data_IF_787091040617
#
_entry.id   IF_787091040617
#
_cell.length_a   1.000
_cell.length_b   1.000
_cell.length_c   1.000
_cell.angle_alpha   90.00
_cell.angle_beta   90.00
_cell.angle_gamma   90.00
#
_symmetry.space_group_name_H-M   'P 1'
#
loop_
_entity.id
_entity.type
_entity.pdbx_description
1 polymer ?
#
# COMPACT_ATOMS: atom_id res chain seq x y z
N UNK A 1 20.59 6.04 0.22
CA UNK A 1 19.63 5.48 1.50
C UNK A 1 19.14 7.21 2.35
N UNK A 2 18.11 7.22 2.79
CA UNK A 2 17.54 8.28 3.23
C UNK A 2 18.25 8.14 4.99
N UNK A 3 18.84 9.68 5.32
CA UNK A 3 19.44 9.28 6.58
C UNK A 3 18.69 9.87 7.64
N UNK A 4 17.72 10.84 7.40
CA UNK A 4 16.79 11.43 8.34
C UNK A 4 15.60 11.32 7.23
N UNK A 5 14.36 11.22 8.16
CA UNK A 5 13.27 11.68 7.70
C UNK A 5 12.35 12.18 8.54
N UNK A 6 12.45 13.34 8.90
CA UNK A 6 11.60 14.72 9.67
C UNK A 6 10.45 14.86 8.95
N UNK A 7 9.47 14.35 9.77
CA UNK A 7 7.98 14.48 9.44
C UNK A 7 7.75 16.00 10.27
N UNK A 8 7.69 17.26 9.81
CA UNK A 8 7.47 18.43 10.13
C UNK A 8 6.17 18.60 10.68
N UNK A 9 5.02 18.33 10.24
CA UNK A 9 3.96 18.40 11.08
C UNK A 9 3.57 17.77 11.84
N UNK A 10 4.25 16.67 11.95
CA UNK A 10 4.20 15.19 13.26
C UNK A 10 5.22 15.55 14.12
N UNK A 11 5.05 17.03 14.69
CA UNK A 11 6.34 17.45 15.85
C UNK A 11 7.54 16.97 15.72
N UNK A 12 8.33 17.46 14.05
CA UNK A 12 9.59 17.19 14.37
C UNK A 12 9.81 15.75 13.96
N UNK A 13 9.00 14.95 14.61
CA UNK A 13 9.93 13.29 14.54
C UNK A 13 11.04 12.75 13.44
N UNK A 14 11.82 12.76 13.58
CA UNK A 14 12.73 11.86 13.01
C UNK A 14 12.06 10.29 12.54
N UNK A 15 11.74 9.99 12.10
CA UNK A 15 11.36 8.42 11.57
C UNK A 15 12.31 7.42 11.21
N UNK A 16 13.59 8.40 10.96
CA UNK A 16 14.79 7.26 10.39
C UNK A 16 15.30 6.30 11.28
N UNK A 17 15.19 5.46 11.50
CA UNK A 17 16.12 4.73 12.76
C UNK A 17 17.36 4.68 12.08
N UNK A 18 18.01 4.71 13.38
CA UNK A 18 19.76 5.56 13.61
C UNK A 18 20.27 3.69 13.75
N UNK A 19 20.86 2.92 12.73
CA UNK A 19 21.09 1.59 13.24
C UNK A 19 22.64 1.73 12.04
N UNK A 20 23.56 1.09 12.31
CA UNK A 20 24.73 0.81 11.86
C UNK A 20 24.69 -0.37 10.64
N UNK A 21 23.43 -0.78 11.02
CA UNK A 21 23.35 -2.17 10.23
C UNK A 21 22.36 -2.18 8.77
N UNK A 22 21.45 -1.54 8.86
CA UNK A 22 20.33 -1.57 7.87
C UNK A 22 20.32 0.68 7.57
N UNK A 23 19.85 0.60 6.48
CA UNK A 23 19.60 2.08 5.78
C UNK A 23 18.28 2.15 5.42
N UNK A 24 17.93 3.08 5.62
CA UNK A 24 16.09 3.77 5.04
C UNK A 24 16.37 3.86 3.62
N UNK A 25 15.58 2.44 2.87
CA UNK A 25 15.35 2.88 1.50
C UNK A 25 16.55 1.95 1.36
N UNK A 26 16.95 1.16 1.31
CA UNK A 26 18.44 0.37 1.09
C UNK A 26 17.69 -0.58 0.25
N UNK A 27 18.27 -1.36 -0.69
CA UNK A 27 18.18 -2.36 -1.29
C UNK A 27 18.98 -3.82 -0.97
N UNK A 28 18.50 -4.65 -0.39
CA UNK A 28 18.99 -5.94 0.51
C UNK A 28 18.82 -7.24 -0.55
N UNK A 29 19.40 -8.09 -0.68
CA UNK A 29 19.17 -9.42 -1.76
C UNK A 29 20.36 -10.55 -1.34
N UNK A 30 20.23 -11.65 -1.77
CA UNK A 30 21.39 -12.58 -0.98
C UNK A 30 21.97 -13.12 -2.61
N UNK A 31 23.35 -13.37 -3.05
CA UNK A 31 22.98 -12.99 -4.03
C UNK A 31 24.33 -14.56 -4.34
N UNK A 32 23.61 -15.54 -4.78
CA UNK A 32 24.69 -16.93 -4.31
C UNK A 32 25.91 -16.96 -5.01
N UNK A 33 26.38 -16.54 -6.32
CA UNK A 33 27.47 -16.37 -6.64
C UNK A 33 28.48 -16.20 -5.67
N UNK A 34 27.71 -15.22 -5.09
CA UNK A 34 28.90 -14.58 -3.70
C UNK A 34 28.35 -15.27 -2.20
N UNK A 35 27.69 -16.07 -2.64
CA UNK A 35 27.27 -17.04 -1.42
C UNK A 35 26.79 -15.86 0.08
N UNK A 36 26.43 -14.30 0.00
CA UNK A 36 25.98 -13.54 1.25
C UNK A 36 24.82 -12.60 0.73
N UNK A 37 24.25 -11.62 1.55
CA UNK A 37 23.63 -10.57 1.54
C UNK A 37 24.63 -9.48 0.76
N UNK A 38 23.95 -8.68 -0.17
CA UNK A 38 24.64 -7.15 -0.69
C UNK A 38 23.53 -6.21 -0.79
N UNK A 39 23.86 -5.64 -0.43
CA UNK A 39 23.09 -4.09 -0.28
C UNK A 39 23.49 -2.84 -1.04
N UNK A 40 22.90 -2.09 -1.76
CA UNK A 40 23.18 -0.65 -2.22
C UNK A 40 23.79 0.17 -1.84
N UNK A 41 23.90 -0.10 -0.31
CA UNK A 41 24.45 0.62 0.40
C UNK A 41 26.15 0.62 0.45
N UNK A 42 27.10 -0.51 -0.21
CA UNK A 42 28.10 -0.69 0.02
C UNK A 42 28.83 -0.18 -1.32
N UNK A 43 28.05 0.50 -2.90
CA UNK A 43 28.42 0.74 -3.48
C UNK A 43 28.26 2.63 -3.41
N UNK A 44 28.87 3.15 -4.20
CA UNK A 44 28.74 4.67 -3.93
C UNK A 44 27.42 5.07 -5.75
N UNK A 45 26.10 5.93 -4.69
CA UNK A 45 25.38 6.27 -6.00
C UNK A 45 25.16 7.44 -6.11
N UNK A 46 24.84 7.67 -7.80
CA UNK A 46 24.89 9.54 -7.97
C UNK A 46 23.15 9.73 -7.69
N UNK A 47 23.47 11.39 -7.50
CA UNK A 47 22.30 11.43 -7.08
C UNK A 47 22.13 12.43 -8.02
N UNK A 48 20.85 13.14 -8.72
CA UNK A 48 20.63 13.68 -9.29
C UNK A 48 19.47 14.83 -9.25
N UNK A 49 19.58 15.72 -8.74
CA UNK A 49 17.80 16.51 -9.03
C UNK A 49 17.16 17.01 -9.73
N UNK A 50 16.10 16.39 -10.30
CA UNK A 50 15.75 16.00 -11.45
C UNK A 50 14.26 17.16 -11.46
N UNK A 51 13.96 17.54 -10.78
CA UNK A 51 13.21 18.69 -10.35
C UNK A 51 12.79 19.24 -9.20
N UNK A 52 12.80 20.28 -9.02
CA UNK A 52 13.10 21.46 -8.19
C UNK A 52 11.99 22.57 -8.26
N UNK A 53 10.65 22.54 -7.81
CA UNK A 53 9.96 23.47 -8.05
C UNK A 53 8.47 23.70 -6.73
N UNK A 54 7.69 24.46 -6.97
CA UNK A 54 6.83 24.96 -5.55
C UNK A 54 5.72 23.90 -5.16
N UNK A 55 5.85 23.11 -6.69
CA UNK A 55 4.55 22.07 -6.25
C UNK A 55 5.55 20.69 -6.34
N UNK A 56 6.89 20.08 -6.40
CA UNK A 56 7.20 18.86 -6.70
C UNK A 56 8.71 19.03 -6.76
N UNK A 57 9.24 18.04 -5.69
CA UNK A 57 10.83 18.08 -6.07
C UNK A 57 10.91 16.21 -6.03
N UNK A 58 11.81 16.34 -6.94
CA UNK A 58 12.28 15.24 -7.76
C UNK A 58 13.62 14.62 -7.09
N UNK A 59 14.35 13.91 -6.81
CA UNK A 59 15.79 13.10 -6.95
C UNK A 59 15.70 11.85 -7.56
N UNK A 60 16.57 11.55 -8.67
CA UNK A 60 17.23 10.62 -8.91
C UNK A 60 18.55 9.80 -8.68
N UNK A 61 18.90 8.74 -7.87
CA UNK A 61 19.54 7.83 -7.38
C UNK A 61 19.84 7.02 -8.65
N UNK A 62 21.11 6.67 -8.57
CA UNK A 62 21.48 5.85 -9.84
C UNK A 62 22.33 5.07 -9.15
N UNK A 63 22.66 3.85 -8.83
CA UNK A 63 23.47 3.15 -8.45
C UNK A 63 23.42 1.61 -8.60
N UNK A 64 24.34 0.39 -7.76
CA UNK A 64 24.44 -0.83 -8.08
C UNK A 64 24.30 -1.44 -6.86
N UNK A 65 23.94 -3.12 -7.31
CA UNK A 65 23.76 -3.61 -5.80
C UNK A 65 24.37 -5.05 -6.37
N UNK A 66 24.91 -5.42 -6.35
CA UNK A 66 26.01 -6.84 -6.73
C UNK A 66 26.27 -6.39 -8.50
N UNK A 67 26.27 -5.60 -8.72
CA UNK A 67 26.95 -5.00 -9.28
C UNK A 67 25.80 -4.67 -10.98
N UNK A 68 24.82 -5.31 -9.96
CA UNK A 68 23.09 -5.03 -11.15
C UNK A 68 23.03 -3.38 -10.97
N UNK A 69 22.58 -2.56 -11.97
CA UNK A 69 22.08 -1.20 -12.50
C UNK A 69 20.63 -0.92 -11.06
N UNK A 70 20.75 -0.07 -10.67
CA UNK A 70 19.54 0.16 -9.93
C UNK A 70 19.23 1.76 -10.12
N UNK A 71 17.91 2.16 -9.89
CA UNK A 71 17.84 3.83 -10.20
C UNK A 71 16.65 3.85 -9.30
N UNK A 72 16.29 4.53 -8.66
CA UNK A 72 15.13 5.02 -7.39
C UNK A 72 14.71 6.47 -7.71
N UNK A 73 13.80 7.17 -8.17
CA UNK A 73 13.60 7.85 -8.33
C UNK A 73 12.14 8.29 -6.95
N UNK A 74 12.87 9.53 -5.86
CA UNK A 74 12.71 10.00 -4.82
C UNK A 74 11.41 11.38 -5.55
N UNK A 75 10.15 11.02 -4.90
CA UNK A 75 9.14 12.75 -5.28
C UNK A 75 8.31 12.68 -4.28
N UNK A 76 8.91 14.15 -3.62
CA UNK A 76 7.77 15.33 -3.34
C UNK A 76 6.82 15.85 -3.90
N UNK A 77 5.74 15.60 -3.08
CA UNK A 77 4.87 16.37 -3.90
C UNK A 77 3.75 17.41 -3.00
N UNK A 78 3.59 18.80 -2.93
CA UNK A 78 3.49 19.64 -2.37
C UNK A 78 1.54 19.44 -1.66
N UNK A 79 1.67 19.52 -0.81
CA UNK A 79 0.05 19.23 -0.11
C UNK A 79 -0.11 17.85 0.04
N UNK A 80 0.94 16.63 -0.29
CA UNK A 80 0.64 15.12 0.70
C UNK A 80 1.39 15.32 1.58
N UNK A 81 1.35 14.13 2.89
CA UNK A 81 2.75 13.95 3.55
C UNK A 81 3.28 12.54 3.14
N UNK A 82 2.65 11.86 1.50
CA UNK A 82 3.75 10.83 1.38
C UNK A 82 4.67 11.09 0.12
N UNK A 83 5.98 10.32 0.30
CA UNK A 83 7.07 10.71 -0.42
C UNK A 83 6.96 9.11 -1.31
N UNK A 84 6.73 9.51 -2.49
CA UNK A 84 6.98 8.30 -3.55
C UNK A 84 7.92 7.97 -4.20
N UNK A 85 8.10 6.47 -4.51
CA UNK A 85 9.94 5.81 -4.66
C UNK A 85 9.13 5.08 -6.19
N UNK A 86 10.04 5.25 -7.13
CA UNK A 86 9.94 4.59 -8.57
C UNK A 86 11.10 3.66 -8.59
N UNK A 87 11.08 2.50 -8.34
CA UNK A 87 12.20 1.61 -8.57
C UNK A 87 12.58 1.20 -9.74
N UNK A 88 13.36 0.94 -10.46
CA UNK A 88 13.59 0.30 -11.61
C UNK A 88 15.35 -0.67 -11.27
N UNK A 89 15.02 -1.84 -11.33
CA UNK A 89 16.62 -2.50 -11.28
C UNK A 89 16.71 -3.51 -12.55
N UNK A 90 17.92 -3.42 -13.43
CA UNK A 90 18.19 -3.40 -14.50
C UNK A 90 19.26 -5.29 -14.34
N UNK A 91 18.53 -6.11 -14.10
CA UNK A 91 19.27 -7.20 -14.04
C UNK A 91 19.83 -7.99 -15.42
N UNK A 92 21.42 -7.91 -14.82
CA UNK A 92 22.35 -8.71 -15.44
C UNK A 92 22.13 -9.93 -15.88
N UNK A 93 22.62 -10.58 -16.99
CA UNK A 93 22.67 -11.92 -17.04
C UNK A 93 22.96 -12.56 -16.27
N UNK A 94 22.65 -14.34 -14.99
CA UNK A 94 22.69 -15.10 -14.45
C UNK A 94 22.86 -13.69 -12.76
N UNK A 95 21.37 -13.04 -13.01
CA UNK A 95 21.14 -12.54 -11.57
C UNK A 95 21.31 -12.86 -10.50
N UNK A 96 21.66 -14.28 -10.03
CA UNK A 96 22.28 -14.54 -8.87
C UNK A 96 21.41 -14.43 -7.71
N UNK A 97 20.36 -13.68 -7.51
CA UNK A 97 19.17 -13.69 -6.15
C UNK A 97 18.25 -15.17 -6.75
N UNK A 98 18.94 -15.56 -5.11
CA UNK A 98 17.88 -16.94 -5.31
C UNK A 98 17.97 -18.17 -6.35
N UNK A 99 18.81 -18.86 -5.95
CA UNK A 99 19.08 -20.16 -6.57
C UNK A 99 17.71 -21.19 -7.19
N UNK A 100 17.91 -20.94 -8.44
CA UNK A 100 16.72 -22.27 -8.90
C UNK A 100 17.37 -23.73 -8.96
N UNK A 101 17.37 -24.31 -8.20
CA UNK A 101 17.57 -26.22 -8.06
C UNK A 101 16.60 -26.42 -8.46
N UNK A 102 16.51 -27.46 -9.61
CA UNK A 102 15.42 -28.52 -9.83
C UNK A 102 15.26 -29.18 -8.16
N UNK A 103 16.59 -30.02 -8.12
CA UNK A 103 16.52 -31.03 -7.11
C UNK A 103 15.45 -30.67 -5.20
N UNK A 104 14.96 -29.70 -5.35
CA UNK A 104 14.26 -28.67 -3.74
C UNK A 104 13.62 -29.31 -3.61
N UNK A 105 12.81 -30.71 -3.95
CA UNK A 105 11.46 -31.65 -3.40
C UNK A 105 11.85 -31.65 -1.83
N UNK A 106 12.90 -31.75 -1.19
CA UNK A 106 13.26 -31.76 0.17
C UNK A 106 13.31 -30.90 0.77
N UNK A 107 13.19 -29.09 0.26
CA UNK A 107 13.65 -28.19 1.30
C UNK A 107 12.19 -27.24 0.92
N UNK A 108 11.96 -27.55 2.23
CA UNK A 108 10.56 -26.85 2.81
C UNK A 108 10.90 -25.70 2.41
N UNK A 109 11.87 -24.67 2.18
CA UNK A 109 11.95 -23.36 2.15
C UNK A 109 11.52 -22.54 0.79
N UNK A 110 10.98 -22.06 0.82
CA UNK A 110 9.94 -21.05 -0.11
C UNK A 110 10.30 -19.82 -0.19
N UNK A 111 10.63 -18.90 -1.31
CA UNK A 111 10.92 -17.65 -1.63
C UNK A 111 10.06 -16.62 -1.11
N UNK A 112 8.55 -17.29 -0.74
CA UNK A 112 7.79 -16.69 -0.03
C UNK A 112 8.16 -16.12 1.78
N UNK A 113 9.04 -17.26 2.29
CA UNK A 113 9.38 -17.26 3.68
C UNK A 113 10.91 -17.23 4.03
N UNK A 114 11.58 -17.37 3.25
CA UNK A 114 13.41 -17.03 2.66
C UNK A 114 14.23 -16.09 2.12
N UNK A 115 14.54 -14.85 3.07
CA UNK A 115 14.98 -13.90 2.74
C UNK A 115 16.33 -13.73 1.57
N UNK A 116 16.57 -14.84 1.31
CA UNK A 116 17.63 -15.45 0.26
C UNK A 116 17.03 -15.25 -0.91
N UNK A 117 15.92 -15.65 -0.85
CA UNK A 117 14.59 -15.32 -2.56
C UNK A 117 14.53 -14.30 -3.05
N UNK A 118 14.47 -13.27 -2.00
CA UNK A 118 14.03 -12.04 -2.06
C UNK A 118 15.00 -10.73 -2.55
N UNK A 119 14.52 -9.63 -3.41
CA UNK A 119 14.88 -8.46 -3.19
C UNK A 119 13.84 -7.45 -2.37
N UNK A 120 14.81 -6.72 -1.50
CA UNK A 120 13.86 -6.14 -0.40
C UNK A 120 14.15 -4.74 -0.36
N UNK A 121 13.55 -3.97 -0.42
CA UNK A 121 13.87 -2.27 0.36
C UNK A 121 13.39 -2.70 1.75
N UNK A 122 14.90 -2.08 2.63
CA UNK A 122 14.42 -1.92 4.19
C UNK A 122 14.05 -0.85 4.37
N UNK A 123 13.38 -0.70 5.59
CA UNK A 123 12.37 0.57 6.23
C UNK A 123 13.25 0.54 7.83
N UNK A 124 14.37 1.00 8.31
CA UNK A 124 14.41 0.73 9.83
C UNK A 124 14.03 2.23 10.12
N UNK A 125 13.26 1.76 10.95
CA UNK A 125 12.65 2.96 11.84
C UNK A 125 13.13 3.50 13.45
N UNK A 126 12.64 4.51 13.86
CA UNK A 126 12.99 5.42 15.21
C UNK A 126 11.37 5.07 15.90
N UNK A 127 11.21 3.73 15.87
CA UNK A 127 9.49 3.36 16.42
C UNK A 127 9.68 2.41 17.76
N UNK A 128 8.85 2.50 18.50
CA UNK A 128 9.05 1.71 19.94
C UNK A 128 8.38 0.79 20.06
N UNK A 129 8.79 -0.66 20.34
CA UNK A 129 7.89 -1.44 20.11
C UNK A 129 6.68 -1.49 19.22
N UNK A 130 6.68 -1.35 18.12
CA UNK A 130 5.68 -1.49 16.97
C UNK A 130 4.88 -2.23 17.02
N UNK A 131 3.66 -2.53 16.43
CA UNK A 131 2.57 -3.28 16.19
C UNK A 131 2.87 -3.35 14.45
N UNK A 132 2.66 -4.35 13.75
CA UNK A 132 2.59 -4.32 12.31
C UNK A 132 1.05 -4.60 12.18
N UNK A 133 0.42 -3.62 11.22
CA UNK A 133 -1.01 -3.71 10.65
C UNK A 133 -0.84 -3.77 9.15
N UNK A 134 -1.87 -4.72 8.13
CA UNK A 134 -1.89 -5.07 6.93
C UNK A 134 -3.15 -5.13 6.29
N UNK A 135 -3.19 -4.72 5.57
CA UNK A 135 -4.30 -4.84 4.99
C UNK A 135 -4.78 -6.06 4.21
N UNK A 136 -5.84 -6.86 4.22
CA UNK A 136 -6.48 -8.08 3.77
C UNK A 136 -7.55 -7.90 2.81
N UNK A 137 -8.20 -8.61 2.05
CA UNK A 137 -9.28 -8.55 1.09
C UNK A 137 -10.34 -8.71 2.36
N UNK A 138 -10.87 -7.25 2.20
CA UNK A 138 -11.84 -6.62 2.97
C UNK A 138 -12.03 -6.40 4.71
N UNK A 139 -10.55 -6.59 5.17
CA UNK A 139 -10.07 -6.58 6.12
C UNK A 139 -8.86 -5.53 6.67
N UNK A 140 -8.34 -5.52 7.98
CA UNK A 140 -6.84 -5.13 8.72
C UNK A 140 -6.81 -6.13 9.35
N UNK A 141 -5.75 -6.56 9.44
CA UNK A 141 -4.85 -7.72 10.16
C UNK A 141 -3.64 -7.02 11.04
N UNK A 142 -3.96 -7.17 12.84
CA UNK A 142 -2.61 -7.23 13.36
C UNK A 142 -2.07 -7.92 13.12
N UNK A 143 -0.68 -8.19 12.73
CA UNK A 143 0.53 -9.02 12.92
C UNK A 143 1.36 -8.80 13.76
N UNK A 144 1.02 -10.10 14.49
CA UNK A 144 1.89 -10.29 15.78
C UNK A 144 3.55 -10.96 15.32
N UNK A 145 4.30 -10.79 15.98
CA UNK A 145 5.50 -11.62 15.58
C UNK A 145 5.61 -12.73 16.57
N UNK A 146 4.75 -13.01 17.74
CA UNK A 146 4.71 -14.20 18.24
C UNK A 146 3.36 -15.04 17.79
N UNK A 147 2.57 -14.89 17.18
CA UNK A 147 1.19 -15.52 16.90
C UNK A 147 0.91 -15.75 15.01
N UNK A 148 1.55 -15.75 14.23
CA UNK A 148 1.46 -16.09 13.01
C UNK A 148 1.01 -17.61 12.50
N UNK A 149 0.73 -17.37 11.69
CA UNK A 149 0.05 -19.46 11.25
C UNK A 149 1.59 -19.60 11.28
N UNK A 150 2.68 -19.09 10.45
CA UNK A 150 3.90 -19.22 9.99
C UNK A 150 4.72 -18.91 11.50
N UNK A 151 4.40 -19.53 12.63
CA UNK A 151 5.06 -19.25 13.64
C UNK A 151 6.20 -19.65 13.76
N UNK A 152 7.11 -20.88 13.49
CA UNK A 152 8.28 -21.22 13.36
C UNK A 152 9.47 -20.76 12.93
N UNK A 153 9.31 -19.80 12.31
CA UNK A 153 10.26 -19.41 11.19
C UNK A 153 11.04 -18.55 11.92
N UNK A 154 12.11 -18.50 12.53
CA UNK A 154 12.89 -17.68 13.33
C UNK A 154 12.59 -16.07 13.68
N UNK A 155 13.40 -15.66 13.99
CA UNK A 155 12.53 -14.04 13.97
C UNK A 155 12.61 -13.23 13.26
N UNK A 156 12.04 -13.46 12.44
CA UNK A 156 11.70 -12.73 11.16
C UNK A 156 10.01 -13.28 10.36
N UNK A 157 9.29 -12.76 10.46
CA UNK A 157 7.71 -12.93 10.06
C UNK A 157 7.73 -12.28 8.77
N UNK A 158 7.32 -13.40 7.75
CA UNK A 158 6.91 -12.94 6.17
C UNK A 158 5.47 -12.89 6.51
N UNK A 159 4.69 -12.10 5.67
CA UNK A 159 3.23 -11.58 5.22
C UNK A 159 2.94 -10.94 4.35
N UNK A 160 1.92 -11.46 3.47
CA UNK A 160 1.45 -11.07 2.35
C UNK A 160 0.41 -9.98 2.58
N UNK A 161 1.31 -8.62 1.81
CA UNK A 161 0.32 -7.58 1.79
C UNK A 161 -0.39 -7.23 0.59
N UNK A 162 -2.38 -6.79 0.17
CA UNK A 162 -2.38 -6.26 -1.16
C UNK A 162 -1.71 -5.02 -1.35
N UNK A 163 -2.21 -4.09 -0.46
CA UNK A 163 -0.96 -2.54 -1.27
C UNK A 163 -0.77 -2.34 -0.05
N UNK A 164 -0.85 -2.17 1.04
CA UNK A 164 -0.42 -1.73 2.29
C UNK A 164 -0.16 -2.25 3.30
N UNK A 165 0.90 -1.85 4.39
CA UNK A 165 1.54 -2.23 5.70
C UNK A 165 1.97 -0.75 6.62
N UNK A 166 1.33 -0.76 7.55
CA UNK A 166 1.65 0.11 8.68
C UNK A 166 2.32 -0.50 9.92
N UNK A 167 3.46 0.32 10.43
CA UNK A 167 4.17 -0.08 11.41
C UNK A 167 4.12 1.19 12.50
N UNK A 168 3.31 0.96 13.82
CA UNK A 168 2.48 1.67 14.76
C UNK A 168 3.26 1.68 15.93
N UNK A 169 2.99 2.46 16.44
CA UNK A 169 3.78 2.09 18.23
C UNK A 169 2.55 1.84 18.69
N UNK A 170 3.05 1.08 19.90
CA UNK A 170 1.39 0.30 20.56
C UNK A 170 1.22 1.46 21.90
N UNK A 171 2.31 1.55 22.50
CA UNK A 171 1.74 3.09 23.62
C UNK A 171 2.28 4.24 23.18
N UNK A 172 2.69 4.86 21.66
CA UNK A 172 2.92 6.01 21.23
C UNK A 172 2.18 6.23 20.13
N UNK A 173 2.32 7.57 19.42
CA UNK A 173 1.77 8.25 18.56
C UNK A 173 2.13 8.53 17.46
N UNK A 174 3.25 7.84 16.99
CA UNK A 174 3.91 7.53 15.54
C UNK A 174 3.80 6.40 14.89
N UNK A 175 3.45 6.70 13.29
CA UNK A 175 3.83 5.30 12.94
C UNK A 175 4.18 5.57 11.52
N UNK A 176 4.63 4.56 10.94
CA UNK A 176 4.70 4.47 9.50
C UNK A 176 4.34 3.79 8.53
N UNK A 177 3.55 3.99 7.96
CA UNK A 177 3.01 3.13 6.83
C UNK A 177 3.81 3.13 5.26
N UNK A 178 3.57 1.71 4.84
CA UNK A 178 4.32 1.42 3.17
C UNK A 178 3.15 1.43 2.71
N UNK A 179 2.98 1.90 1.34
CA UNK A 179 2.24 1.56 0.22
C UNK A 179 2.84 0.89 -1.19
N UNK A 180 2.27 -0.29 -1.43
CA UNK A 180 3.11 -0.48 -2.62
C UNK A 180 1.71 -0.94 -4.08
N UNK A 181 2.20 -0.64 -5.02
CA UNK A 181 1.15 -0.90 -6.12
C UNK A 181 0.90 -1.71 -6.70
N UNK A 182 1.57 -2.59 -5.89
CA UNK A 182 1.11 -4.44 -6.25
C UNK A 182 1.01 -5.03 -5.03
N UNK A 183 0.15 -6.45 -5.33
CA UNK A 183 -0.01 -7.90 -3.84
C UNK A 183 1.58 -7.97 -3.90
N UNK A 184 2.64 -8.06 -2.46
CA UNK A 184 3.54 -8.46 -2.50
C UNK A 184 3.56 -8.98 -1.19
N UNK A 185 5.13 -8.92 -0.26
CA UNK A 185 4.81 -9.13 0.93
C UNK A 185 5.77 -8.23 1.59
N UNK A 186 6.19 -8.34 2.62
CA UNK A 186 6.80 -8.07 3.85
C UNK A 186 7.13 -9.00 4.74
N UNK A 187 8.85 -8.39 5.41
CA UNK A 187 9.50 -9.02 6.48
C UNK A 187 9.53 -8.31 7.74
N UNK A 188 9.77 -8.78 8.52
CA UNK A 188 9.54 -7.80 9.96
C UNK A 188 10.21 -8.31 11.14
N UNK A 189 11.22 -8.09 11.91
CA UNK A 189 11.80 -9.14 12.76
C UNK A 189 11.91 -8.37 14.18
N UNK A 190 12.25 -8.89 15.28
CA UNK A 190 12.83 -7.69 16.50
C UNK A 190 14.37 -7.31 16.00
N UNK A 191 15.06 -8.11 15.01
CA UNK A 191 16.38 -7.39 14.96
C UNK A 191 16.21 -7.46 13.28
N UNK A 192 14.88 -7.14 12.74
CA UNK A 192 15.14 -6.99 11.28
C UNK A 192 14.10 -6.01 11.08
N UNK A 193 14.30 -4.61 10.22
CA UNK A 193 13.40 -3.50 10.15
C UNK A 193 12.38 -4.07 9.32
N UNK A 194 11.49 -3.36 8.94
CA UNK A 194 10.17 -3.60 7.94
C UNK A 194 11.23 -3.61 6.46
N UNK A 195 10.44 -4.66 5.92
CA UNK A 195 11.29 -5.05 4.36
C UNK A 195 10.20 -5.26 3.36
N UNK A 196 9.73 -4.48 2.64
CA UNK A 196 9.05 -4.79 1.50
C UNK A 196 9.71 -5.67 0.05
N UNK A 197 9.56 -6.56 0.10
CA UNK A 197 9.70 -7.59 -1.11
C UNK A 197 9.17 -6.87 -2.48
N UNK A 198 10.64 -6.87 -3.20
CA UNK A 198 10.64 -5.46 -4.29
C UNK A 198 10.65 -6.82 -5.39
N UNK A 199 11.28 -8.19 -4.99
CA UNK A 199 11.09 -8.74 -6.40
C UNK A 199 11.01 -10.30 -5.56
N UNK A 200 10.40 -11.52 -6.17
CA UNK A 200 11.25 -12.81 -5.93
C UNK A 200 11.74 -13.75 -6.57
N UNK A 201 12.88 -14.52 -6.51
CA UNK A 201 13.38 -15.45 -7.24
C UNK A 201 13.20 -16.83 -6.00
N UNK A 202 13.84 -18.13 -7.16
CA UNK A 202 13.67 -19.35 -6.74
C UNK A 202 12.14 -19.72 -6.41
N UNK A 203 12.43 -21.05 -5.73
CA UNK A 203 11.32 -21.96 -5.39
C UNK A 203 9.68 -20.99 -5.09
N UNK A 204 9.00 -21.26 -5.78
CA UNK A 204 7.26 -21.13 -5.62
C UNK A 204 6.76 -21.70 -4.27
N UNK A 205 5.72 -20.82 -3.63
CA UNK A 205 5.13 -21.66 -2.47
C UNK A 205 4.22 -22.69 -2.79
N UNK A 206 3.54 -22.53 -3.69
CA UNK A 206 2.36 -23.19 -4.54
C UNK A 206 2.67 -22.88 -6.30
N UNK A 207 2.76 -23.64 -7.13
CA UNK A 207 3.03 -23.78 -8.56
C UNK A 207 4.45 -23.05 -8.98
N UNK A 208 4.73 -22.49 -10.33
CA UNK A 208 5.75 -22.68 -11.20
C UNK A 208 7.01 -21.60 -9.98
N UNK A 209 7.79 -21.60 -10.51
CA UNK A 209 9.45 -21.07 -9.49
C UNK A 209 9.17 -19.87 -10.24
N UNK A 210 10.14 -18.63 -9.26
CA UNK A 210 9.73 -16.94 -9.59
C UNK A 210 11.31 -17.15 -10.16
N UNK A 211 11.33 -16.73 -11.55
CA UNK A 211 12.20 -17.07 -12.62
C UNK A 211 12.26 -15.01 -13.04
N UNK A 212 13.79 -14.22 -12.36
CA UNK A 212 13.71 -13.44 -13.52
C UNK A 212 14.20 -13.16 -15.02
N UNK A 213 13.51 -12.78 -15.42
CA UNK A 213 13.83 -12.72 -17.05
C UNK A 213 13.24 -11.38 -17.35
N UNK A 214 12.72 -9.96 -17.14
CA UNK A 214 12.96 -8.40 -17.54
C UNK A 214 13.82 -8.15 -16.06
N UNK A 215 13.71 -6.53 -16.73
CA UNK A 215 14.11 -5.67 -15.36
C UNK A 215 12.81 -5.74 -14.66
N UNK A 216 13.33 -5.86 -12.91
CA UNK A 216 12.31 -5.08 -11.92
C UNK A 216 11.48 -3.83 -11.96
N UNK A 217 10.38 -3.46 -12.27
CA UNK A 217 10.26 -2.31 -12.21
C UNK A 217 8.97 -2.23 -11.18
N UNK A 218 8.73 -1.25 -9.77
CA UNK A 218 7.95 -1.18 -8.83
C UNK A 218 8.07 0.29 -8.08
N UNK A 219 6.63 0.91 -7.94
CA UNK A 219 6.45 1.78 -7.11
C UNK A 219 5.79 1.05 -5.42
N UNK A 220 6.24 2.19 -4.59
CA UNK A 220 6.07 2.25 -3.37
C UNK A 220 6.36 3.76 -2.86
N UNK A 221 5.23 3.75 -1.36
CA UNK A 221 5.41 5.07 -1.27
C UNK A 221 5.39 4.61 0.30
N UNK A 222 5.79 5.85 1.11
CA UNK A 222 5.93 6.14 3.09
C UNK A 222 4.88 6.78 3.05
N UNK A 223 4.37 7.09 4.31
CA UNK A 223 3.90 8.04 4.61
C UNK A 223 3.95 7.91 6.95
N UNK A 224 4.93 8.68 6.97
CA UNK A 224 5.40 8.82 8.06
C UNK A 224 3.71 9.83 8.97
N UNK A 225 3.37 9.08 10.15
CA UNK A 225 1.60 9.90 10.63
C UNK A 225 1.74 9.49 12.15
N UNK A 226 0.68 10.37 12.72
CA UNK A 226 0.23 9.96 13.99
C UNK A 226 -1.29 9.16 13.88
N UNK A 227 -1.00 8.26 15.01
CA UNK A 227 -1.94 7.43 15.06
C UNK A 227 -1.55 6.22 14.69
N UNK A 228 -2.79 5.27 14.28
CA UNK A 228 -3.26 4.14 13.80
C UNK A 228 -3.42 4.28 12.47
N UNK A 229 -3.21 3.38 11.86
CA UNK A 229 -3.79 3.45 10.29
C UNK A 229 -5.09 3.90 9.93
N UNK A 230 -6.26 3.58 11.21
CA UNK A 230 -8.03 4.16 10.60
C UNK A 230 -7.54 5.32 11.32
N UNK A 231 -7.11 6.14 11.89
CA UNK A 231 -6.89 7.66 12.77
C UNK A 231 -6.01 8.42 11.11
N UNK A 232 -5.42 7.99 11.08
CA UNK A 232 -4.72 8.14 9.47
C UNK A 232 -5.27 7.84 8.54
N UNK A 233 -6.58 7.79 8.55
CA UNK A 233 -6.60 7.54 7.04
C UNK A 233 -5.58 6.32 5.93
N UNK A 234 -5.32 5.66 6.57
CA UNK A 234 -3.93 5.13 5.06
C UNK A 234 -4.55 4.36 4.27
N UNK A 235 -5.75 3.57 4.58
CA UNK A 235 -6.73 3.12 3.55
C UNK A 235 -7.02 3.54 2.14
N UNK A 236 -7.40 5.16 2.92
CA UNK A 236 -7.96 6.01 1.74
C UNK A 236 -7.16 6.36 1.01
N UNK A 237 -6.03 6.87 1.75
CA UNK A 237 -4.46 7.27 1.26
C UNK A 237 -3.92 6.16 -0.14
N UNK A 238 -4.17 4.78 0.33
CA UNK A 238 -3.09 3.97 -0.24
C UNK A 238 -4.58 3.35 -1.36
N UNK A 239 -5.75 3.47 -1.33
CA UNK A 239 -6.82 3.78 -2.59
C UNK A 239 -6.45 4.74 -3.19
N UNK A 240 -6.44 5.77 -3.24
CA UNK A 240 -6.06 7.21 -3.83
C UNK A 240 -5.12 7.07 -4.48
N UNK A 241 -4.05 6.40 -4.15
CA UNK A 241 -2.55 6.24 -4.72
C UNK A 241 -2.36 5.22 -5.49
N UNK A 242 -3.15 4.13 -5.46
CA UNK A 242 -3.29 2.77 -6.71
C UNK A 242 -4.33 3.15 -7.51
N UNK A 243 -5.47 4.14 -7.51
CA UNK A 243 -6.44 4.58 -8.08
C UNK A 243 -6.24 5.86 -8.63
N UNK A 244 -4.98 6.35 -9.26
CA UNK A 244 -5.27 7.61 -9.67
C UNK A 244 -6.35 8.34 -10.79
N UNK A 245 -6.45 9.84 -10.54
CA UNK A 245 -7.23 10.35 -11.45
C UNK A 245 -7.53 10.14 -12.68
N UNK A 246 -7.86 10.00 -13.20
CA UNK A 246 -8.12 9.75 -14.63
C UNK A 246 -8.00 11.26 -15.15
N UNK A 247 -7.33 12.00 -16.17
CA UNK A 247 -7.34 13.20 -16.76
C UNK A 247 -7.43 13.30 -17.85
N UNK A 248 -8.73 14.17 -18.43
CA UNK A 248 -7.76 14.62 -20.75
C UNK A 248 -8.29 16.29 -20.44
N UNK A 249 -7.32 16.85 -21.12
CA UNK A 249 -7.01 17.64 -21.37
C UNK A 249 -7.92 18.34 -22.49
N UNK A 250 -9.11 19.09 -22.65
CA UNK A 250 -10.01 19.88 -23.92
C UNK A 250 -10.32 21.19 -23.64
N UNK A 251 -10.49 21.91 -24.24
CA UNK A 251 -11.28 23.33 -23.95
C UNK A 251 -12.21 23.47 -23.36
N UNK A 252 -12.32 24.49 -22.36
CA UNK A 252 -13.86 24.20 -21.45
C UNK A 252 -13.99 25.70 -21.28
N UNK A 253 -15.05 26.21 -21.89
CA UNK A 253 -15.50 27.28 -21.76
C UNK A 253 -15.69 28.12 -19.95
N UNK A 254 -16.28 27.34 -19.16
CA UNK A 254 -15.98 27.49 -17.65
C UNK A 254 -15.58 26.09 -16.83
N UNK A 255 -14.71 26.14 -15.37
CA UNK A 255 -14.52 25.38 -15.02
C UNK A 255 -15.82 25.02 -14.05
N UNK A 256 -16.28 23.82 -14.30
CA UNK A 256 -17.25 22.93 -13.46
C UNK A 256 -16.63 22.14 -12.07
N UNK A 257 -16.84 22.05 -10.92
CA UNK A 257 -16.64 20.88 -10.13
C UNK A 257 -18.19 19.89 -10.28
N UNK A 258 -17.81 19.06 -10.34
CA UNK A 258 -19.50 18.18 -9.79
C UNK A 258 -19.14 16.86 -9.38
N UNK A 259 -19.86 16.40 -8.16
CA UNK A 259 -19.21 14.55 -7.56
C UNK A 259 -20.87 14.14 -7.18
N UNK A 260 -20.85 13.25 -8.66
CA UNK A 260 -21.83 12.25 -8.29
C UNK A 260 -22.43 11.51 -6.91
N UNK A 261 -21.56 11.33 -5.98
CA UNK A 261 -21.81 10.27 -4.69
C UNK A 261 -20.70 11.69 -4.03
N UNK A 262 -21.63 12.00 -2.86
CA UNK A 262 -20.49 12.34 -1.77
C UNK A 262 -20.78 11.20 -0.20
N UNK A 263 -19.85 11.03 0.17
CA UNK A 263 -19.23 9.73 0.92
C UNK A 263 -19.43 11.08 2.43
N UNK A 264 -19.25 12.10 2.40
CA UNK A 264 -18.64 13.41 3.72
C UNK A 264 -17.43 12.43 4.41
N UNK A 265 -16.51 11.94 3.93
CA UNK A 265 -15.25 11.77 4.02
C UNK A 265 -15.51 10.68 5.81
N UNK A 266 -16.29 9.53 5.30
CA UNK A 266 -16.76 8.92 6.35
C UNK A 266 -15.83 7.59 6.85
N UNK A 267 -14.96 7.28 5.78
CA UNK A 267 -13.99 5.67 5.81
C UNK A 267 -14.99 4.82 4.88
N UNK A 268 -15.90 5.59 4.54
CA UNK A 268 -16.92 5.01 3.40
C UNK A 268 -15.98 4.69 2.30
N UNK A 269 -15.97 3.63 1.07
CA UNK A 269 -15.13 3.46 -0.18
C UNK A 269 -16.19 3.08 -0.67
N UNK A 270 -16.17 3.87 -2.28
CA UNK A 270 -17.03 3.07 -3.26
C UNK A 270 -16.35 1.95 -4.03
N UNK A 271 -16.88 0.71 -3.50
CA UNK A 271 -16.47 -0.92 -4.06
C UNK A 271 -16.76 -1.23 -5.30
N UNK A 272 -18.16 -0.37 -5.83
CA UNK A 272 -18.09 -1.09 -7.39
C UNK A 272 -19.49 0.36 -7.78
N UNK A 273 -19.27 0.80 -8.83
CA UNK A 273 -20.58 1.76 -9.67
C UNK A 273 -21.28 1.18 -10.86
N UNK A 274 -22.37 0.83 -11.14
CA UNK A 274 -22.36 -0.03 -11.83
C UNK A 274 -23.73 0.70 -12.79
N UNK A 275 -23.80 0.91 -13.91
CA UNK A 275 -25.11 0.57 -14.66
C UNK A 275 -25.28 -0.84 -15.45
N UNK A 276 -26.77 -1.56 -14.54
CA UNK A 276 -27.45 -2.34 -14.88
C UNK A 276 -28.82 -2.01 -14.89
N UNK A 277 -29.54 -2.57 -16.15
CA UNK A 277 -31.16 -2.71 -16.60
C UNK A 277 -31.62 -1.30 -16.28
N UNK A 278 -30.83 0.10 -16.79
CA UNK A 278 -31.39 1.59 -16.32
C UNK A 278 -31.56 1.50 -14.93
N UNK A 279 -30.69 1.04 -13.91
CA UNK A 279 -30.91 1.36 -12.66
C UNK A 279 -29.05 1.37 -12.31
N UNK A 280 -28.46 1.87 -11.27
CA UNK A 280 -27.54 2.26 -11.02
C UNK A 280 -27.84 1.24 -9.98
N UNK A 281 -26.11 0.31 -9.26
CA UNK A 281 -25.77 -0.37 -8.27
C UNK A 281 -24.60 0.53 -7.72
N UNK A 282 -24.54 0.72 -6.00
CA UNK A 282 -24.07 1.20 -5.72
C UNK A 282 -23.33 0.30 -4.99
N UNK A 283 -22.09 0.01 -4.88
CA UNK A 283 -21.79 -0.75 -3.61
C UNK A 283 -20.76 -0.13 -2.78
N UNK A 284 -20.80 -0.24 -1.30
CA UNK A 284 -20.32 0.70 -0.77
C UNK A 284 -19.60 -0.52 0.34
N UNK A 285 -18.34 -0.05 1.02
CA UNK A 285 -17.39 -1.17 1.98
C UNK A 285 -16.88 0.07 2.76
N UNK A 286 -17.15 -0.08 4.22
CA UNK A 286 -16.46 0.64 5.15
C UNK A 286 -14.97 0.16 5.74
N UNK A 287 -14.12 0.87 4.79
CA UNK A 287 -12.82 0.20 5.66
C UNK A 287 -12.05 1.16 6.48
N UNK A 288 -12.72 2.25 7.55
CA UNK A 288 -12.10 2.83 8.50
C UNK A 288 -12.90 2.22 9.83
N UNK A 289 -13.77 1.48 9.98
CA UNK A 289 -14.39 0.40 11.60
C UNK A 289 -15.07 1.14 12.39
N UNK A 290 -15.94 2.65 11.37
CA UNK A 290 -16.67 3.29 12.44
C UNK A 290 -18.39 2.58 11.61
N UNK A 291 -19.11 2.59 12.76
CA UNK A 291 -20.37 1.63 12.62
C UNK A 291 -21.42 3.05 12.80
N UNK A 292 -20.83 4.39 13.06
CA UNK A 292 -21.78 5.91 13.22
C UNK A 292 -22.50 5.98 11.85
N UNK A 293 -23.73 6.37 12.18
CA UNK A 293 -24.60 6.74 10.90
C UNK A 293 -24.18 8.40 10.09
N UNK A 294 -24.17 7.52 8.86
CA UNK A 294 -23.28 8.04 7.77
C UNK A 294 -24.83 8.80 6.68
N UNK A 295 -24.49 9.73 6.14
CA UNK A 295 -24.99 10.65 5.59
C UNK A 295 -24.62 10.26 3.91
N UNK A 296 -25.26 9.51 3.03
CA UNK A 296 -24.69 9.68 1.86
C UNK A 296 -25.52 10.62 0.75
N UNK A 297 -24.98 11.55 0.07
CA UNK A 297 -25.63 12.51 -0.92
C UNK A 297 -25.37 11.77 -2.75
N UNK A 298 -26.30 12.02 -3.09
CA UNK A 298 -26.00 11.64 -5.02
C UNK A 298 -27.12 12.67 -5.51
N UNK A 299 -26.06 13.07 -6.64
CA UNK A 299 -26.20 14.25 -6.99
C UNK A 299 -27.29 14.60 -8.33
N UNK A 300 -28.67 13.15 -7.95
CA UNK A 300 -29.51 13.12 -8.84
C UNK A 300 -30.42 12.94 -8.10
N UNK A 301 -32.08 13.37 -8.43
CA UNK A 301 -33.32 12.48 -8.03
C UNK A 301 -33.41 11.23 -8.07
N UNK A 302 -33.70 10.98 -7.15
CA UNK A 302 -34.08 9.12 -7.16
C UNK A 302 -35.88 9.07 -6.54
N UNK A 303 -36.37 8.02 -7.48
CA UNK A 303 -37.16 7.60 -7.21
C UNK A 303 -37.34 6.19 -6.15
N UNK A 304 -36.38 6.11 -5.63
CA UNK A 304 -36.03 4.65 -4.85
C UNK A 304 -35.17 4.31 -4.75
N UNK A 305 -34.15 3.71 -3.46
CA UNK A 305 -33.66 3.22 -3.19
C UNK A 305 -33.43 1.63 -2.14
N UNK A 306 -32.84 0.69 -2.67
CA UNK A 306 -32.78 -0.32 -2.37
C UNK A 306 -31.51 -1.31 -1.89
N UNK A 307 -31.48 -1.59 -0.56
CA UNK A 307 -30.23 -2.37 -0.50
C UNK A 307 -31.07 -3.63 -0.51
N UNK A 308 -29.74 -4.05 -1.32
CA UNK A 308 -29.72 -5.92 -1.41
C UNK A 308 -28.67 -6.48 -1.15
N UNK A 309 -28.78 -7.86 -1.77
CA UNK A 309 -27.67 -8.77 -0.92
C UNK A 309 -27.01 -9.26 -2.23
N UNK A 310 -25.83 -9.59 -2.14
CA UNK A 310 -24.85 -10.08 -3.11
C UNK A 310 -25.87 -10.59 -4.17
N UNK A 311 -26.80 -11.43 -4.36
CA UNK A 311 -27.41 -11.74 -5.19
C UNK A 311 -28.53 -10.59 -6.14
N UNK A 312 -29.14 -9.74 -5.75
CA UNK A 312 -29.69 -8.54 -6.00
C UNK A 312 -31.24 -8.99 -5.43
N UNK A 313 -30.93 -9.47 -4.39
CA UNK A 313 -32.41 -9.72 -3.85
C UNK A 313 -32.34 -8.46 -2.16
N UNK A 314 -33.28 -7.87 -2.78
CA UNK A 314 -34.09 -6.69 -1.88
C UNK A 314 -34.03 -7.37 -0.01
N UNK A 315 -33.71 -7.06 0.60
CA UNK A 315 -32.92 -6.70 2.10
C UNK A 315 -34.38 -5.98 2.28
N UNK A 316 -34.16 -4.31 2.09
CA UNK A 316 -34.83 -3.37 2.64
C UNK A 316 -35.09 -2.05 1.93
N UNK A 317 -35.87 -1.26 1.65
CA UNK A 317 -36.09 -0.06 1.15
C UNK A 317 -35.99 0.89 1.65
N UNK A 318 -34.73 1.61 1.49
CA UNK A 318 -34.12 3.20 2.42
C UNK A 318 -35.24 4.37 2.49
N UNK A 319 -35.13 4.70 3.18
CA UNK A 319 -36.06 6.33 3.24
C UNK A 319 -34.49 7.15 2.81
N UNK A 320 -35.19 8.24 1.72
CA UNK A 320 -34.78 8.80 0.85
C UNK A 320 -35.30 10.49 1.08
N UNK A 321 -34.07 10.98 0.92
CA UNK A 321 -35.04 12.77 1.18
C UNK A 321 -34.25 13.26 -0.15
N UNK A 322 -35.50 13.62 -0.92
CA UNK A 322 -34.85 14.47 -2.40
C UNK A 322 -35.24 15.91 -2.08
N UNK A 323 -34.11 16.74 -2.26
CA UNK A 323 -33.82 18.55 -2.26
C UNK A 323 -33.45 18.89 -3.19
N UNK A 324 -33.54 19.77 -3.82
CA UNK A 324 -32.88 20.76 -4.81
C UNK A 324 -31.99 19.79 -6.06
N UNK A 325 -32.90 18.59 -6.60
CA UNK A 325 -32.22 17.62 -7.38
C UNK A 325 -31.31 16.60 -6.91
N UNK A 326 -31.18 16.50 -5.68
CA UNK A 326 -30.25 15.73 -4.96
C UNK A 326 -31.15 14.63 -4.29
N UNK A 327 -30.25 13.78 -3.79
CA UNK A 327 -30.77 12.69 -2.75
C UNK A 327 -30.12 12.24 -1.54
N UNK A 328 -30.77 11.91 -0.52
CA UNK A 328 -29.77 11.90 0.84
C UNK A 328 -30.45 10.68 1.37
N UNK A 329 -29.32 9.74 1.32
CA UNK A 329 -29.86 8.39 2.35
C UNK A 329 -28.86 8.49 3.69
N UNK A 330 -29.55 7.75 4.84
CA UNK A 330 -28.68 7.73 5.89
C UNK A 330 -28.79 6.23 5.97
N UNK A 331 -26.93 6.04 6.25
CA UNK A 331 -26.82 4.58 6.29
C UNK A 331 -25.25 3.95 7.60
N UNK A 332 -25.62 3.33 7.77
CA UNK A 332 -24.52 2.65 8.83
C UNK A 332 -24.28 1.31 8.71
N UNK A 333 -22.82 0.84 8.47
CA UNK A 333 -21.68 -0.59 8.01
C UNK A 333 -21.14 -0.79 9.14
N UNK A 334 -20.80 -2.22 9.58
CA UNK A 334 -19.96 -2.34 10.44
C UNK A 334 -18.72 -2.02 10.38
N UNK A 335 -17.40 -2.37 11.18
CA UNK A 335 -15.98 -2.16 10.74
C UNK A 335 -16.53 -3.63 9.52
N UNK A 336 -15.62 -3.09 8.50
CA UNK A 336 -15.27 -3.81 7.39
C UNK A 336 -16.55 -4.54 6.66
N UNK A 337 -17.76 -3.78 7.49
CA UNK A 337 -19.19 -4.07 6.55
C UNK A 337 -19.04 -3.86 4.83
N UNK A 338 -20.03 -4.48 4.08
CA UNK A 338 -20.53 -4.24 2.81
C UNK A 338 -21.89 -3.98 2.51
N UNK A 339 -22.36 -2.69 2.06
CA UNK A 339 -23.56 -2.84 1.69
C UNK A 339 -23.86 -2.66 -0.02
N UNK A 340 -24.48 -3.06 -0.31
CA UNK A 340 -25.27 -3.11 -2.04
C UNK A 340 -26.67 -2.03 -2.11
N UNK A 341 -26.86 -1.62 -2.68
CA UNK A 341 -28.13 -0.30 -2.95
C UNK A 341 -28.37 -0.33 -4.51
N UNK A 342 -29.40 -0.81 -5.02
CA UNK A 342 -30.00 -0.33 -5.97
C UNK A 342 -30.67 0.94 -6.04
N UNK A 343 -30.32 1.81 -7.01
CA UNK A 343 -30.72 3.35 -6.94
C UNK A 343 -31.54 3.06 -8.19
N UNK A 344 -32.82 3.59 -8.00
CA UNK A 344 -33.53 4.17 -9.00
C UNK A 344 -34.02 5.63 -9.18
N UNK A 345 -33.29 5.70 -10.70
CA UNK A 345 -33.38 7.00 -10.91
C UNK A 345 -35.22 7.85 -11.43
N UNK A 346 -35.21 8.62 -11.28
CA UNK A 346 -36.35 9.39 -11.35
C UNK A 346 -37.16 9.92 -13.13
#
# INVERSE_FOLDING_TARGET
>A
TIKSLIAKKEGNKDFAGKTEKYALGELRGFFYEEGKFRSSIETPAKLTVVRDNVYEQKIKIEGEIASHPFTQVITLTKGTRRIDFDLTVDWKKNVGIGEYKEERWRDNRRAYCDDRFKLSVLFPTDLHAPCVYKNAPFDVCESKLTDTFFGSWDQIKHNIILHWVDLAEQEGDYALALLSDHTTSYSYGEDYPLGLTAQYSGGGLWGPDYKITHPLRMKYAIIPHRGKWDKASIADDSDCWNEPLLYSCYPVAKPESKSFIDLQNTGYQVSALQMKDGKVLLRLFNSEGDERLQKVTIDMPLSGVEEVDLNGQCIERKKIKTRAGKSEMTISMPRFGIKTFVLSLT
#
